data_IF_898077839404
#
_entry.id   IF_898077839404
#
_cell.length_a   1.000
_cell.length_b   1.000
_cell.length_c   1.000
_cell.angle_alpha   90.00
_cell.angle_beta   90.00
_cell.angle_gamma   90.00
#
_symmetry.space_group_name_H-M   'P 1'
#
loop_
_entity.id
_entity.type
_entity.pdbx_description
1 polymer ?
#
# COMPACT_ATOMS: atom_id res chain seq x y z
N UNK A 1 11.45 -2.85 -8.20
CA UNK A 1 9.77 -2.07 -7.63
C UNK A 1 9.27 -4.21 -8.09
N UNK A 2 8.65 -4.02 -9.57
CA UNK A 2 7.54 -5.14 -9.72
C UNK A 2 8.16 -6.46 -9.23
N UNK A 3 9.11 -6.89 -9.34
CA UNK A 3 9.92 -8.45 -9.16
C UNK A 3 10.14 -8.23 -7.92
N UNK A 4 10.44 -7.11 -6.81
CA UNK A 4 10.12 -7.46 -5.54
C UNK A 4 8.92 -7.39 -4.79
N UNK A 5 8.08 -6.48 -5.58
CA UNK A 5 6.58 -6.63 -4.79
C UNK A 5 5.92 -7.96 -5.24
N UNK A 6 6.35 -8.31 -6.47
CA UNK A 6 5.83 -9.69 -6.69
C UNK A 6 6.41 -10.82 -5.92
N UNK A 7 7.72 -10.66 -5.73
CA UNK A 7 8.73 -11.85 -4.99
C UNK A 7 7.78 -11.49 -3.12
N UNK A 8 7.35 -10.43 -2.99
CA UNK A 8 7.21 -10.36 -1.74
C UNK A 8 5.51 -11.09 -1.43
N UNK A 9 4.57 -10.41 -2.42
CA UNK A 9 3.28 -10.85 -2.59
C UNK A 9 3.04 -12.46 -2.35
N UNK A 10 4.22 -13.17 -2.96
CA UNK A 10 4.28 -14.37 -3.27
C UNK A 10 4.75 -15.30 -1.83
N UNK A 11 5.72 -14.41 -1.51
CA UNK A 11 5.84 -15.34 0.23
C UNK A 11 4.64 -15.02 1.36
N UNK A 12 4.05 -13.99 1.32
CA UNK A 12 2.96 -13.60 1.89
C UNK A 12 1.81 -14.79 1.86
N UNK A 13 1.40 -15.28 0.40
CA UNK A 13 0.76 -15.58 -0.37
C UNK A 13 0.90 -17.61 -0.23
N UNK A 14 2.06 -18.11 0.22
CA UNK A 14 2.70 -18.91 0.85
C UNK A 14 2.98 -19.31 2.19
N UNK A 15 2.63 -18.49 2.70
CA UNK A 15 2.57 -18.50 4.22
C UNK A 15 1.59 -18.50 5.11
N UNK A 16 0.49 -17.41 4.27
CA UNK A 16 -1.28 -16.90 4.41
C UNK A 16 -0.51 -16.19 6.11
N UNK A 17 0.27 -15.31 6.16
CA UNK A 17 0.66 -14.53 7.55
C UNK A 17 0.14 -13.64 7.99
N UNK A 18 -0.97 -13.30 6.97
CA UNK A 18 -1.80 -11.69 7.48
C UNK A 18 -0.47 -10.72 6.38
N UNK A 19 -0.92 -9.43 6.18
CA UNK A 19 0.04 -8.11 5.70
C UNK A 19 0.71 -8.33 6.34
N UNK A 20 1.91 -8.16 6.46
CA UNK A 20 2.95 -7.83 7.11
C UNK A 20 4.12 -6.98 6.34
N UNK A 21 4.60 -6.18 6.47
CA UNK A 21 5.90 -4.91 6.45
C UNK A 21 7.28 -5.84 6.26
N UNK A 22 7.72 -5.91 5.18
CA UNK A 22 9.25 -6.31 5.31
C UNK A 22 9.72 -5.27 6.21
N UNK A 23 11.13 -6.38 7.11
CA UNK A 23 11.78 -5.57 8.42
C UNK A 23 12.55 -4.44 7.85
N UNK A 24 12.86 -4.37 6.16
CA UNK A 24 14.04 -3.52 5.78
C UNK A 24 12.86 -2.35 4.73
N UNK A 25 12.79 -1.05 5.37
CA UNK A 25 11.98 -0.22 4.81
C UNK A 25 12.86 1.03 3.85
N UNK A 26 13.66 -0.20 2.88
CA UNK A 26 13.87 0.55 1.69
C UNK A 26 12.86 1.78 0.56
N UNK A 27 11.51 1.08 0.91
CA UNK A 27 10.53 1.70 0.05
C UNK A 27 8.98 1.79 0.68
N UNK A 28 8.70 2.99 0.06
CA UNK A 28 7.35 3.10 0.89
C UNK A 28 6.43 1.90 0.26
N UNK A 29 5.52 1.13 1.64
CA UNK A 29 4.55 -0.04 1.30
C UNK A 29 3.40 0.41 1.44
N UNK A 30 2.45 0.03 0.40
CA UNK A 30 0.92 -0.53 0.77
C UNK A 30 0.73 -1.86 0.78
N UNK A 31 -0.54 -2.34 1.35
CA UNK A 31 -0.45 -4.08 1.57
C UNK A 31 -2.14 -3.99 1.30
N UNK A 32 -2.64 -4.78 0.55
CA UNK A 32 -3.72 -5.70 0.23
C UNK A 32 -4.25 -6.94 0.34
N UNK A 33 -5.35 -7.52 1.62
CA UNK A 33 -5.62 -8.82 1.56
C UNK A 33 -6.65 -8.87 1.21
N UNK A 34 -7.54 -9.89 0.52
CA UNK A 34 -8.80 -10.16 0.92
C UNK A 34 -9.08 -11.88 0.13
N UNK A 35 -10.55 -12.23 0.15
CA UNK A 35 -10.61 -13.45 0.35
C UNK A 35 -11.45 -13.44 -1.60
N UNK A 36 -10.91 -14.20 -2.20
CA UNK A 36 -11.03 -14.07 -3.65
C UNK A 36 -12.44 -14.58 -4.25
N UNK A 37 -13.04 -15.73 -2.97
CA UNK A 37 -14.54 -16.16 -3.04
C UNK A 37 -15.28 -14.75 -2.72
N UNK A 38 -14.92 -13.90 -2.33
CA UNK A 38 -16.08 -12.71 -1.40
C UNK A 38 -15.63 -11.77 -3.09
N UNK A 39 -14.61 -10.94 -3.23
CA UNK A 39 -14.91 -10.35 -4.26
C UNK A 39 -13.83 -10.75 -5.23
N UNK A 40 -13.71 -10.17 -6.43
CA UNK A 40 -12.58 -10.17 -7.75
C UNK A 40 -11.37 -8.98 -7.23
N UNK A 41 -10.20 -9.88 -6.55
CA UNK A 41 -9.77 -9.05 -6.70
C UNK A 41 -8.67 -7.99 -8.01
N UNK A 42 -9.11 -6.86 -8.13
CA UNK A 42 -9.05 -5.85 -9.48
C UNK A 42 -7.96 -4.51 -9.03
N UNK A 43 -7.40 -4.06 -9.85
CA UNK A 43 -6.59 -3.14 -9.35
C UNK A 43 -7.06 -1.87 -8.64
N UNK A 44 -8.47 -1.56 -9.91
CA UNK A 44 -9.34 -0.31 -9.27
C UNK A 44 -9.46 -0.66 -7.69
N UNK A 45 -10.11 -1.95 -7.57
CA UNK A 45 -10.80 -2.26 -6.42
C UNK A 45 -9.52 -1.75 -4.42
N UNK A 46 -8.39 -2.32 -5.19
CA UNK A 46 -7.23 -2.39 -3.92
C UNK A 46 -6.61 -0.43 -4.17
N UNK A 47 -6.68 -0.07 -5.43
CA UNK A 47 -6.08 1.77 -5.27
C UNK A 47 -7.58 2.36 -4.46
N UNK A 48 -8.54 2.28 -4.86
CA UNK A 48 -9.65 2.68 -4.41
C UNK A 48 -9.72 2.56 -2.68
N UNK A 49 -9.84 1.24 -2.43
CA UNK A 49 -9.17 1.23 -0.96
C UNK A 49 -8.05 2.04 0.05
N UNK A 50 -7.15 1.91 -0.74
CA UNK A 50 -6.11 2.36 -0.33
C UNK A 50 -6.03 3.93 -0.24
N UNK A 51 -6.79 4.82 -1.35
CA UNK A 51 -7.18 6.30 -1.82
C UNK A 51 -8.15 6.49 -0.39
N UNK A 52 -8.73 5.91 -0.37
CA UNK A 52 -10.19 5.93 0.58
C UNK A 52 -9.38 6.44 2.55
N UNK A 53 -8.59 5.78 2.56
CA UNK A 53 -7.95 5.72 3.49
C UNK A 53 -7.32 7.31 3.82
N UNK A 54 -7.20 8.48 2.76
CA UNK A 54 -6.84 9.85 3.25
C UNK A 54 -8.10 10.44 3.57
N UNK A 55 -9.38 10.27 3.25
CA UNK A 55 -10.23 10.75 4.38
C UNK A 55 -10.07 11.11 5.74
N UNK A 56 -9.27 10.18 6.44
CA UNK A 56 -8.69 10.22 7.58
C UNK A 56 -7.47 11.04 8.32
N UNK A 57 -6.70 11.84 6.86
CA UNK A 57 -6.02 12.79 7.23
C UNK A 57 -6.00 13.79 7.23
N UNK A 58 -5.64 14.86 8.32
CA UNK A 58 -5.73 16.03 8.88
C UNK A 58 -4.97 17.25 7.75
N UNK A 59 -5.88 17.77 6.82
CA UNK A 59 -5.11 18.67 5.82
C UNK A 59 -4.79 19.98 6.24
N UNK A 60 -5.26 20.13 7.35
CA UNK A 60 -5.20 21.99 8.39
C UNK A 60 -3.74 21.17 8.90
N UNK A 61 -3.67 20.27 9.67
CA UNK A 61 -2.35 20.07 10.14
C UNK A 61 -1.56 18.78 9.73
N UNK A 62 -0.62 19.13 8.91
CA UNK A 62 -0.15 18.46 8.18
C UNK A 62 1.20 17.52 8.63
N UNK A 63 1.75 17.89 9.83
CA UNK A 63 3.44 17.57 10.88
C UNK A 63 3.24 16.20 10.92
N UNK A 64 2.64 14.98 11.25
CA UNK A 64 1.79 14.07 11.09
C UNK A 64 0.68 13.23 10.29
N UNK A 65 0.90 12.04 9.99
CA UNK A 65 -0.62 11.34 9.34
C UNK A 65 -0.78 10.12 10.46
N UNK A 66 -2.13 10.25 10.88
CA UNK A 66 -2.60 8.92 11.38
C UNK A 66 -2.02 7.29 10.52
N UNK A 67 -1.99 6.71 11.69
CA UNK A 67 -1.60 5.10 10.72
C UNK A 67 -2.48 5.14 9.78
N UNK A 68 -4.58 5.25 10.38
CA UNK A 68 -5.36 5.15 9.38
C UNK A 68 -5.16 5.51 8.28
N UNK A 69 -4.54 6.84 7.66
CA UNK A 69 -4.19 7.41 6.40
C UNK A 69 -3.24 7.13 5.82
N UNK A 70 -2.10 6.58 6.30
CA UNK A 70 -1.07 6.01 5.70
C UNK A 70 -0.66 5.72 4.23
N UNK A 71 -1.66 4.52 4.02
CA UNK A 71 -2.00 3.96 2.79
C UNK A 71 -2.37 4.82 1.80
N UNK A 72 -3.19 5.66 2.39
CA UNK A 72 -3.85 7.00 1.41
C UNK A 72 -3.24 8.13 0.98
N UNK A 73 -2.07 8.57 1.94
CA UNK A 73 -0.98 9.48 1.72
C UNK A 73 0.09 8.87 1.32
N UNK A 74 0.73 7.78 0.89
CA UNK A 74 1.47 7.07 -0.46
C UNK A 74 0.96 6.81 -1.51
N UNK A 75 -0.24 6.99 -1.76
CA UNK A 75 -1.00 6.87 -3.14
C UNK A 75 -0.59 8.25 -3.77
N UNK A 76 -0.71 9.51 -2.91
CA UNK A 76 -1.37 10.63 -3.34
C UNK A 76 0.47 11.45 -3.17
N UNK A 77 1.56 10.74 -2.42
CA UNK A 77 2.91 11.10 -2.34
C UNK A 77 3.41 11.97 -3.39
N UNK A 78 3.37 13.08 -3.39
CA UNK A 78 4.00 13.86 -4.33
C UNK A 78 5.68 13.72 -4.95
N UNK A 79 6.30 13.48 -4.12
CA UNK A 79 7.73 12.77 -3.98
C UNK A 79 8.06 11.41 -4.82
N UNK A 80 6.89 10.87 -4.88
CA UNK A 80 7.42 9.19 -5.20
C UNK A 80 7.11 9.25 -6.88
N UNK A 81 8.38 8.41 -7.05
CA UNK A 81 8.25 8.36 -8.94
C UNK A 81 7.69 6.99 -9.36
N UNK A 82 8.38 5.90 -8.73
CA UNK A 82 8.06 4.85 -9.38
C UNK A 82 7.68 3.63 -8.06
N UNK A 83 6.10 3.21 -9.21
CA UNK A 83 5.71 2.18 -8.42
C UNK A 83 6.08 0.93 -9.09
N UNK A 84 5.85 -0.32 -8.09
CA UNK A 84 5.94 -1.39 -8.44
C UNK A 84 5.09 -2.68 -7.46
N UNK A 85 3.99 -3.61 -8.33
CA UNK A 85 3.01 -4.12 -7.85
C UNK A 85 2.94 -5.83 -8.31
N UNK A 86 2.97 -6.60 -7.05
CA UNK A 86 2.86 -7.81 -7.00
C UNK A 86 1.45 -8.52 -6.61
N UNK A 87 1.02 -9.60 -6.84
CA UNK A 87 -0.08 -10.19 -6.60
C UNK A 87 0.03 -11.24 -6.63
N UNK A 88 -0.04 -12.06 -5.51
CA UNK A 88 -0.06 -13.54 -5.51
C UNK A 88 -1.31 -14.04 -4.61
N UNK A 89 -1.92 -14.93 -4.78
CA UNK A 89 -2.93 -16.22 -4.55
C UNK A 89 -2.44 -17.13 -3.82
N UNK A 90 -3.36 -17.29 -2.51
CA UNK A 90 -2.75 -18.51 -1.73
C UNK A 90 -2.94 -19.95 -2.50
N UNK A 91 -2.34 -20.77 -2.03
CA UNK A 91 -2.44 -22.52 -2.67
C UNK A 91 -3.92 -23.05 -2.86
N UNK A 92 -4.72 -22.79 -1.26
CA UNK A 92 -6.05 -23.16 -1.68
C UNK A 92 -7.01 -22.12 -2.15
N UNK A 93 -6.73 -21.07 -2.99
CA UNK A 93 -7.37 -20.07 -3.97
C UNK A 93 -7.94 -19.49 -3.20
N UNK A 94 -7.87 -18.78 -1.33
CA UNK A 94 -8.82 -18.26 -0.67
C UNK A 94 -8.94 -17.14 -0.77
N UNK A 95 -7.33 -16.70 -0.95
CA UNK A 95 -6.92 -15.44 -0.22
C UNK A 95 -5.95 -15.03 -1.56
N UNK A 96 -6.20 -13.48 -1.69
CA UNK A 96 -5.02 -12.42 -2.93
C UNK A 96 -4.87 -11.65 -2.08
N UNK A 97 -3.48 -11.69 -2.15
CA UNK A 97 -2.43 -10.55 -1.58
C UNK A 97 -1.40 -9.78 -2.85
N UNK A 98 -2.13 -8.57 -2.30
CA UNK A 98 -1.50 -7.27 -3.39
C UNK A 98 -0.25 -6.45 -2.57
N UNK A 99 0.63 -6.53 -3.16
CA UNK A 99 1.94 -5.65 -2.60
C UNK A 99 1.72 -4.66 -3.21
N UNK A 100 2.15 -3.21 -3.08
CA UNK A 100 2.56 -1.87 -3.82
C UNK A 100 4.02 -1.09 -3.23
N UNK A 101 5.00 -1.46 -3.87
CA UNK A 101 6.21 -0.87 -3.41
C UNK A 101 6.56 0.61 -4.56
N UNK A 102 6.52 1.25 -3.20
CA UNK A 102 7.21 2.82 -4.01
C UNK A 102 7.99 3.61 -3.27
N UNK A 103 8.96 3.96 -4.70
CA UNK A 103 10.34 4.85 -4.67
C UNK A 103 10.31 6.24 -5.70
N UNK A 104 10.79 7.47 -4.60
CA UNK A 104 11.21 7.52 -3.09
C UNK A 104 9.90 7.04 -2.37
N UNK A 105 10.37 6.52 -0.87
CA UNK A 105 8.85 5.95 0.08
C UNK A 105 8.04 7.43 0.22
N UNK A 106 7.13 7.25 0.74
CA UNK A 106 6.60 8.40 1.07
C UNK A 106 6.26 8.20 2.74
N UNK A 107 5.42 9.01 3.08
CA UNK A 107 5.32 9.06 4.78
C UNK A 107 5.68 9.39 5.66
N UNK A 108 6.96 10.26 5.24
CA UNK A 108 7.89 10.94 5.83
C UNK A 108 7.25 11.78 6.74
N UNK A 109 7.67 11.73 8.08
CA UNK A 109 7.07 12.87 8.97
C UNK A 109 7.77 14.30 8.83
N UNK A 110 7.16 15.05 9.08
CA UNK A 110 7.73 16.56 8.62
C UNK A 110 7.12 16.74 7.26
N UNK A 111 7.28 16.13 6.15
CA UNK A 111 7.13 16.05 4.60
C UNK A 111 5.40 15.92 4.57
N UNK A 112 4.30 15.74 5.17
CA UNK A 112 3.30 15.51 4.76
C UNK A 112 2.27 16.70 3.44
N UNK A 113 3.01 18.08 4.43
CA UNK A 113 2.46 19.24 3.57
C UNK A 113 3.14 19.65 2.43
N UNK A 114 4.37 19.25 1.88
CA UNK A 114 4.77 19.35 0.49
C UNK A 114 4.57 18.29 -0.30
N UNK A 115 3.82 17.04 -0.17
CA UNK A 115 3.73 15.86 -0.52
C UNK A 115 2.26 15.58 -0.92
N UNK A 116 1.48 16.13 0.23
CA UNK A 116 0.07 15.77 0.05
C UNK A 116 -0.99 16.55 -0.33
N UNK A 117 -1.37 17.07 -0.72
CA UNK A 117 -2.77 18.38 -1.27
C UNK A 117 -3.39 17.84 -1.06
N UNK A 118 -5.06 18.94 -0.72
CA UNK A 118 -6.35 18.72 -0.59
C UNK A 118 -6.81 18.60 -2.75
N UNK A 119 -7.40 17.95 -2.51
CA UNK A 119 -8.29 17.04 -4.43
C UNK A 119 -9.13 18.69 -4.45
#
# INVERSE_FOLDING_TARGET
LCKESQDWASQLAAHDIGMQHQTEERYGVNLYCAQVTLHPVVAKTVVDFWYSKLSAFDFHNQEESPTSAGSGTQVVWKRTQHLGVGKAITRDGKNCYVVAYYDPPGNVRGKYGANVFPA
#
